data_IF_752857624415
#
_entry.id   IF_752857624415
#
_cell.length_a   1.000
_cell.length_b   1.000
_cell.length_c   1.000
_cell.angle_alpha   90.00
_cell.angle_beta   90.00
_cell.angle_gamma   90.00
#
_symmetry.space_group_name_H-M   'P 1'
#
loop_
_entity.id
_entity.type
_entity.pdbx_description
1 polymer ?
#
# COMPACT_ATOMS: atom_id res chain seq x y z
N UNK A 1 12.15 4.38 -12.77
CA UNK A 1 12.68 4.93 -13.85
C UNK A 1 12.64 3.81 -14.87
N UNK A 2 13.67 2.50 -13.98
CA UNK A 2 13.24 1.44 -15.53
C UNK A 2 11.92 1.06 -16.28
N UNK A 3 11.07 0.71 -14.92
CA UNK A 3 9.91 0.40 -15.80
C UNK A 3 8.98 2.03 -16.28
N UNK A 4 9.51 3.16 -15.92
CA UNK A 4 8.87 4.20 -16.40
C UNK A 4 9.48 4.34 -18.37
N UNK A 5 10.84 3.92 -18.17
CA UNK A 5 10.85 3.82 -19.68
C UNK A 5 10.73 2.70 -20.82
N UNK A 6 10.91 1.48 -19.89
CA UNK A 6 10.16 0.10 -20.50
C UNK A 6 8.79 0.10 -20.82
N UNK A 7 8.04 0.18 -19.76
CA UNK A 7 6.64 0.25 -19.15
C UNK A 7 5.99 1.33 -19.26
N UNK A 8 5.98 2.62 -19.81
CA UNK A 8 5.61 3.67 -19.42
C UNK A 8 4.16 3.98 -19.79
N UNK A 9 3.78 3.72 -20.30
CA UNK A 9 1.94 3.92 -20.73
C UNK A 9 1.28 2.91 -19.67
N UNK A 10 1.71 1.50 -19.46
CA UNK A 10 0.74 0.45 -18.27
C UNK A 10 0.05 0.68 -17.42
N UNK A 11 -0.27 0.54 -17.06
CA UNK A 11 -1.06 0.59 -15.45
C UNK A 11 -0.17 -0.35 -15.10
N UNK A 12 0.29 0.79 -13.85
CA UNK A 12 1.23 -0.38 -12.79
C UNK A 12 0.39 0.02 -11.43
N UNK A 13 -0.05 0.28 -11.01
CA UNK A 13 -1.14 0.68 -9.53
C UNK A 13 -2.30 1.23 -10.06
N UNK A 14 -3.68 0.05 -9.17
CA UNK A 14 -4.84 0.61 -9.28
C UNK A 14 -5.65 1.03 -7.97
N UNK A 15 -6.31 1.70 -7.44
CA UNK A 15 -6.88 1.67 -6.60
C UNK A 15 -8.37 1.38 -6.29
N UNK A 16 -9.21 0.51 -5.64
CA UNK A 16 -10.51 -0.20 -5.59
C UNK A 16 -10.66 0.81 -4.28
N UNK A 17 -11.39 1.02 -3.91
CA UNK A 17 -12.34 1.71 -2.34
C UNK A 17 -13.88 1.53 -2.91
N UNK A 18 -14.43 0.46 -2.23
CA UNK A 18 -15.81 0.29 -2.21
C UNK A 18 -16.75 1.04 -1.43
N UNK A 19 -16.21 2.00 -0.60
CA UNK A 19 -16.80 2.39 0.53
C UNK A 19 -17.54 3.93 -0.59
N UNK A 20 -16.69 4.24 -1.74
CA UNK A 20 -17.11 5.16 -2.58
C UNK A 20 -18.03 4.61 -3.74
N UNK A 21 -18.57 3.55 -3.96
CA UNK A 21 -19.30 3.02 -4.97
C UNK A 21 -21.05 3.22 -4.28
N UNK A 22 -20.90 3.85 -3.10
CA UNK A 22 -22.24 4.36 -2.39
C UNK A 22 -23.29 5.36 -3.07
N UNK A 23 -23.86 4.65 -3.97
CA UNK A 23 -25.16 5.06 -5.02
C UNK A 23 -25.86 6.36 -3.98
N UNK A 24 -25.75 7.52 -4.34
CA UNK A 24 -26.44 8.47 -3.38
C UNK A 24 -27.89 8.45 -3.82
N UNK A 25 -28.91 7.54 -3.17
CA UNK A 25 -30.17 7.99 -2.62
C UNK A 25 -30.72 9.31 -2.91
N UNK A 26 -31.19 9.91 -3.88
CA UNK A 26 -32.05 11.51 -4.08
C UNK A 26 -33.33 10.89 -3.96
N UNK A 27 -34.31 11.42 -3.06
CA UNK A 27 -35.52 11.32 -3.07
C UNK A 27 -35.65 12.58 -3.77
N UNK A 28 -36.93 12.87 -4.93
CA UNK A 28 -37.58 13.73 -5.68
C UNK A 28 -38.90 13.19 -6.08
N UNK A 29 -39.80 14.05 -5.36
CA UNK A 29 -40.96 14.20 -5.43
C UNK A 29 -41.10 12.22 -4.58
N UNK A 30 -42.31 11.61 -5.51
CA UNK A 30 -42.53 9.97 -4.89
C UNK A 30 -41.69 9.21 -5.17
N UNK A 31 -40.59 9.55 -6.01
CA UNK A 31 -39.33 8.77 -6.79
C UNK A 31 -38.39 8.32 -6.11
N UNK A 32 -37.81 7.42 -5.79
CA UNK A 32 -36.31 7.43 -5.33
C UNK A 32 -35.15 7.07 -6.83
N UNK A 33 -34.41 8.69 -7.00
CA UNK A 33 -33.25 8.16 -7.92
C UNK A 33 -32.14 7.91 -7.08
N UNK A 34 -31.50 7.12 -7.70
CA UNK A 34 -30.47 6.59 -7.76
C UNK A 34 -29.23 7.61 -8.71
N UNK A 35 -28.54 8.13 -8.09
CA UNK A 35 -27.29 9.20 -8.93
C UNK A 35 -26.04 8.64 -8.29
N UNK A 36 -25.62 8.01 -9.91
CA UNK A 36 -23.67 7.85 -9.61
C UNK A 36 -23.62 9.10 -9.33
N UNK A 37 -22.61 9.11 -7.94
CA UNK A 37 -21.65 10.42 -7.89
C UNK A 37 -20.82 10.77 -9.13
N UNK A 38 -20.30 11.17 -9.70
CA UNK A 38 -19.30 11.06 -10.85
C UNK A 38 -18.06 11.40 -10.21
N UNK A 39 -18.25 12.18 -9.17
CA UNK A 39 -17.07 12.73 -8.33
C UNK A 39 -16.12 11.57 -7.36
N UNK A 40 -17.42 10.48 -7.58
CA UNK A 40 -16.63 9.48 -6.81
C UNK A 40 -15.86 8.52 -7.52
N UNK A 41 -14.76 8.44 -7.62
CA UNK A 41 -13.93 7.81 -8.26
C UNK A 41 -13.51 6.38 -7.16
N UNK A 42 -14.56 5.18 -7.28
CA UNK A 42 -14.31 4.29 -6.56
C UNK A 42 -12.79 3.16 -7.14
N UNK A 43 -12.98 3.59 -8.60
CA UNK A 43 -11.78 2.88 -9.32
C UNK A 43 -10.78 4.08 -9.55
N UNK A 44 -9.69 4.37 -9.06
CA UNK A 44 -8.43 5.09 -9.50
C UNK A 44 -7.27 4.07 -10.31
N UNK A 45 -6.69 4.72 -11.01
CA UNK A 45 -5.68 4.26 -11.84
C UNK A 45 -4.32 5.23 -12.05
N UNK A 46 -2.91 4.83 -12.07
CA UNK A 46 -1.55 5.53 -12.57
C UNK A 46 -1.00 4.29 -13.27
N UNK A 47 -0.31 5.08 -14.22
CA UNK A 47 0.75 4.63 -15.04
C UNK A 47 1.89 4.04 -14.64
N UNK A 48 2.98 3.46 -15.28
CA UNK A 48 4.41 4.08 -14.74
C UNK A 48 4.81 4.88 -15.02
N UNK A 49 5.19 5.35 -15.75
CA UNK A 49 5.30 6.92 -16.22
C UNK A 49 4.72 8.22 -15.11
N UNK A 50 3.20 8.07 -14.51
CA UNK A 50 2.79 8.78 -13.93
C UNK A 50 3.57 8.91 -12.56
N UNK A 51 3.58 7.36 -12.31
CA UNK A 51 3.94 6.53 -10.69
C UNK A 51 5.37 7.61 -10.75
N UNK A 52 6.54 7.31 -11.56
CA UNK A 52 8.11 8.01 -11.63
C UNK A 52 7.77 9.38 -11.56
N UNK A 53 6.99 10.21 -12.13
CA UNK A 53 6.89 11.99 -12.09
C UNK A 53 6.31 12.01 -10.64
N UNK A 54 5.74 11.35 -10.23
CA UNK A 54 4.85 11.78 -8.79
C UNK A 54 6.21 11.26 -7.94
N UNK A 55 6.62 10.06 -8.18
CA UNK A 55 7.49 10.40 -6.92
C UNK A 55 8.71 11.05 -7.23
N UNK A 56 9.14 11.39 -8.44
CA UNK A 56 10.48 12.25 -9.13
C UNK A 56 10.17 13.42 -8.20
N UNK A 57 8.44 14.41 -8.36
CA UNK A 57 8.17 15.64 -7.57
C UNK A 57 8.02 15.64 -6.16
N UNK A 58 7.82 14.96 -6.01
CA UNK A 58 7.81 14.04 -4.04
C UNK A 58 9.67 14.57 -3.65
N UNK A 59 10.14 13.48 -4.42
CA UNK A 59 11.61 14.08 -3.95
C UNK A 59 12.25 15.40 -4.29
N UNK A 60 11.87 16.05 -5.18
CA UNK A 60 12.18 17.19 -5.27
C UNK A 60 11.69 18.22 -4.17
N UNK A 61 10.06 17.98 -3.79
CA UNK A 61 9.99 18.84 -2.89
C UNK A 61 10.47 18.54 -1.84
N UNK A 62 10.70 17.46 -0.62
CA UNK A 62 12.03 16.94 -0.14
C UNK A 62 13.13 18.04 0.06
N UNK A 63 14.04 17.47 -0.69
CA UNK A 63 15.07 18.57 -1.29
C UNK A 63 15.23 20.00 -1.17
N UNK A 64 13.61 20.47 -1.80
CA UNK A 64 13.82 22.16 -1.46
C UNK A 64 13.78 21.98 -0.21
N UNK A 65 13.42 21.78 0.66
CA UNK A 65 13.36 21.66 2.18
C UNK A 65 14.42 21.18 2.95
N UNK A 66 15.39 20.88 2.06
CA UNK A 66 16.92 20.54 3.14
C UNK A 66 16.43 18.83 3.42
N UNK A 67 15.62 17.79 2.75
CA UNK A 67 15.67 17.11 3.14
C UNK A 67 16.80 16.21 2.52
N UNK A 68 17.23 15.43 2.77
CA UNK A 68 18.45 14.10 1.71
C UNK A 68 19.03 13.03 2.63
N UNK A 69 20.27 12.45 2.10
CA UNK A 69 20.63 11.18 2.65
C UNK A 69 20.48 11.45 4.52
N UNK A 70 19.90 10.25 5.00
CA UNK A 70 20.09 10.02 6.45
C UNK A 70 18.80 10.90 7.22
N UNK A 71 18.43 11.47 6.17
CA UNK A 71 16.89 12.22 6.84
C UNK A 71 15.73 11.32 7.02
N UNK A 72 14.78 11.15 7.89
CA UNK A 72 13.33 10.26 7.69
C UNK A 72 12.56 10.61 7.66
N UNK A 73 11.22 10.21 6.71
CA UNK A 73 10.25 11.22 6.30
C UNK A 73 9.23 9.63 6.78
N UNK A 74 8.36 10.00 7.60
CA UNK A 74 6.81 8.94 8.13
C UNK A 74 5.87 8.99 7.35
N UNK A 75 5.41 7.79 6.97
CA UNK A 75 4.36 7.95 6.42
C UNK A 75 3.25 7.21 7.04
N UNK A 76 1.89 8.30 7.19
CA UNK A 76 0.81 7.61 7.81
C UNK A 76 -0.37 7.61 6.63
N UNK A 77 -0.22 6.49 5.66
CA UNK A 77 -1.30 6.71 5.12
C UNK A 77 -2.02 5.79 4.93
N UNK A 78 -3.24 5.53 4.90
CA UNK A 78 -4.12 4.19 4.55
C UNK A 78 -3.63 3.90 2.93
N UNK A 79 -3.77 2.27 2.67
CA UNK A 79 -3.00 1.93 1.00
C UNK A 79 -4.03 2.64 0.29
N UNK A 80 -3.33 3.52 -0.70
CA UNK A 80 -4.14 4.55 -1.36
C UNK A 80 -2.78 4.91 -2.83
N UNK A 81 -2.92 5.10 -3.92
CA UNK A 81 -2.11 5.20 -5.14
C UNK A 81 -1.14 6.41 -4.38
N UNK A 82 -1.41 7.02 -3.83
CA UNK A 82 0.06 8.08 -3.30
C UNK A 82 0.63 7.41 -2.38
N UNK A 83 1.08 6.13 -1.66
CA UNK A 83 1.67 6.06 -0.84
C UNK A 83 2.74 5.64 -1.46
N UNK A 84 2.94 4.49 -2.66
CA UNK A 84 3.91 4.29 -2.97
C UNK A 84 5.13 5.27 -3.82
N UNK A 85 4.30 5.80 -4.23
CA UNK A 85 4.75 7.30 -5.53
C UNK A 85 5.74 8.19 -3.85
N UNK A 86 4.70 8.39 -2.60
CA UNK A 86 5.41 8.74 -1.58
C UNK A 86 6.99 8.12 -1.44
N UNK A 87 6.76 6.68 -0.79
CA UNK A 87 7.71 5.78 -0.66
C UNK A 87 8.89 5.79 -1.64
N UNK A 88 9.07 5.77 -2.94
CA UNK A 88 9.70 6.05 -3.59
C UNK A 88 10.50 7.19 -3.81
N UNK A 89 9.48 8.55 -3.69
CA UNK A 89 9.98 9.81 -3.67
C UNK A 89 10.84 10.25 -2.38
N UNK A 90 11.01 9.64 -1.36
CA UNK A 90 11.86 9.24 -0.06
C UNK A 90 12.76 8.85 -0.49
N UNK A 91 12.95 7.76 -0.96
CA UNK A 91 13.91 7.34 -1.07
C UNK A 91 15.09 7.55 -2.74
N UNK A 92 14.24 7.92 -3.47
CA UNK A 92 15.24 8.83 -4.40
C UNK A 92 16.23 10.39 -3.97
N UNK A 93 15.71 10.26 -2.45
CA UNK A 93 16.68 11.25 -1.86
C UNK A 93 17.85 10.96 -1.32
N UNK A 94 17.89 9.42 -0.99
CA UNK A 94 18.69 8.92 -0.20
C UNK A 94 17.82 8.76 0.97
N UNK A 95 16.52 9.58 2.18
CA UNK A 95 16.17 9.72 2.96
C UNK A 95 15.42 8.34 3.27
N UNK A 96 15.13 8.02 4.66
CA UNK A 96 14.99 6.57 4.98
C UNK A 96 12.77 6.74 5.02
N UNK A 97 12.28 6.11 4.50
CA UNK A 97 11.37 5.66 4.39
C UNK A 97 10.89 5.05 6.08
N UNK A 98 9.44 5.54 7.01
CA UNK A 98 9.11 5.44 8.51
C UNK A 98 7.90 5.27 8.24
N UNK A 99 7.45 4.06 7.57
CA UNK A 99 6.14 3.62 7.24
C UNK A 99 5.36 3.65 8.77
N UNK A 100 4.32 3.52 8.98
CA UNK A 100 3.50 4.02 10.24
C UNK A 100 2.34 3.36 10.46
N UNK A 101 2.11 2.40 11.59
CA UNK A 101 1.30 1.62 11.51
C UNK A 101 -0.44 2.69 11.21
N UNK A 102 -1.31 2.30 10.94
CA UNK A 102 -2.51 3.56 10.60
C UNK A 102 -3.71 2.99 11.72
N UNK A 103 -3.11 1.70 12.98
CA UNK A 103 -4.08 1.90 14.20
C UNK A 103 -3.64 2.72 15.28
N UNK A 104 -2.04 2.99 14.88
CA UNK A 104 -1.64 3.77 16.29
C UNK A 104 -2.72 5.09 16.59
N UNK A 105 -2.60 5.17 18.42
CA UNK A 105 -3.04 6.23 19.00
C UNK A 105 -2.13 7.37 18.57
N UNK A 106 -2.67 8.64 19.05
CA UNK A 106 -1.64 9.76 19.34
C UNK A 106 -0.04 10.06 19.66
N UNK A 107 -0.15 9.43 20.80
CA UNK A 107 0.93 9.10 21.63
C UNK A 107 1.70 8.05 21.16
N UNK A 108 1.37 6.90 20.33
CA UNK A 108 1.96 6.21 19.69
C UNK A 108 2.85 6.56 18.56
N UNK A 109 2.32 7.16 18.13
CA UNK A 109 2.64 8.19 16.90
C UNK A 109 3.34 8.91 17.01
N UNK A 110 3.28 9.82 18.33
CA UNK A 110 4.22 10.93 18.85
C UNK A 110 5.44 10.10 19.27
N UNK A 111 5.36 9.49 19.89
CA UNK A 111 6.47 8.08 20.34
C UNK A 111 7.63 7.75 19.03
N UNK A 112 6.24 6.97 18.23
CA UNK A 112 7.51 6.09 17.16
C UNK A 112 8.04 7.54 16.40
N UNK A 113 7.38 8.76 16.30
CA UNK A 113 8.18 10.10 15.54
C UNK A 113 9.48 10.79 16.42
N UNK A 114 9.78 10.29 17.75
CA UNK A 114 10.44 10.69 18.62
C UNK A 114 11.42 9.57 18.42
N UNK A 115 11.16 8.43 18.27
CA UNK A 115 11.94 7.06 18.67
C UNK A 115 13.01 7.10 16.91
N UNK A 116 11.79 7.14 15.73
CA UNK A 116 13.07 7.48 14.78
C UNK A 116 13.08 8.56 14.60
N UNK A 117 13.66 9.48 15.25
CA UNK A 117 14.60 10.91 15.07
C UNK A 117 13.53 11.44 13.54
N UNK A 118 12.16 11.23 13.35
CA UNK A 118 11.93 11.80 12.07
C UNK A 118 11.67 13.22 11.96
N UNK A 119 11.64 13.67 10.72
CA UNK A 119 12.28 15.23 10.01
C UNK A 119 10.84 15.51 9.48
N UNK A 120 10.07 14.80 8.46
CA UNK A 120 9.23 14.81 7.47
C UNK A 120 7.65 13.87 8.37
N UNK A 121 7.14 14.39 8.30
CA UNK A 121 5.59 13.55 8.52
C UNK A 121 4.14 13.83 7.27
N UNK A 122 4.07 12.96 6.28
CA UNK A 122 3.25 13.01 5.45
C UNK A 122 2.02 12.12 6.00
N UNK A 123 0.68 12.41 5.98
CA UNK A 123 -0.20 12.45 6.64
C UNK A 123 -1.21 12.11 5.76
N UNK A 124 -2.86 11.49 5.97
CA UNK A 124 -3.75 11.53 5.07
C UNK A 124 -5.33 11.64 6.06
N UNK A 125 -6.30 11.73 5.31
CA UNK A 125 -7.56 12.34 5.96
C UNK A 125 -8.27 11.78 7.41
N UNK A 126 -8.04 10.22 7.19
CA UNK A 126 -7.90 9.15 8.19
C UNK A 126 -7.73 9.61 9.02
N UNK A 127 -6.38 10.86 9.54
CA UNK A 127 -5.28 10.70 10.72
C UNK A 127 -5.59 12.37 11.06
N UNK A 128 -6.11 13.07 10.29
CA UNK A 128 -6.51 14.46 10.90
C UNK A 128 -6.67 14.88 12.26
N UNK A 129 -7.62 14.01 13.21
CA UNK A 129 -7.98 14.23 14.26
C UNK A 129 -6.64 13.60 15.70
N UNK A 130 -5.97 12.66 15.26
CA UNK A 130 -5.07 11.96 15.80
C UNK A 130 -3.85 13.19 15.94
N UNK A 131 -3.44 13.41 14.33
CA UNK A 131 -2.01 14.10 14.26
C UNK A 131 -2.43 15.81 14.72
N UNK A 132 -3.70 16.31 14.81
CA UNK A 132 -3.76 17.48 15.67
C UNK A 132 -3.77 17.39 17.12
N UNK A 133 -3.86 16.43 17.66
CA UNK A 133 -3.45 16.11 18.99
C UNK A 133 -2.60 16.50 19.22
N UNK A 134 -1.31 15.99 18.59
CA UNK A 134 -0.34 15.94 18.91
C UNK A 134 0.65 17.57 17.69
N UNK A 135 0.00 17.69 16.88
CA UNK A 135 0.96 18.97 16.18
C UNK A 135 1.53 20.12 16.90
N UNK A 136 1.03 20.21 18.03
CA UNK A 136 1.80 21.67 18.68
C UNK A 136 3.06 20.87 18.97
N UNK A 137 3.19 19.30 19.84
CA UNK A 137 4.17 19.07 19.85
C UNK A 137 5.29 18.46 19.09
N UNK A 138 5.05 18.30 18.30
CA UNK A 138 5.28 17.72 16.55
C UNK A 138 6.30 18.53 16.06
N UNK A 139 5.29 19.71 15.53
CA UNK A 139 5.30 20.56 14.21
C UNK A 139 6.73 21.41 14.44
N UNK A 140 7.09 21.59 15.86
CA UNK A 140 8.34 22.54 16.18
C UNK A 140 9.71 22.25 15.89
N UNK A 141 9.50 20.94 15.07
CA UNK A 141 11.01 20.35 14.58
C UNK A 141 10.81 19.57 13.36
N UNK A 142 9.19 19.69 12.93
CA UNK A 142 9.28 18.61 11.63
C UNK A 142 8.18 19.37 10.61
N UNK A 143 8.31 18.90 9.15
CA UNK A 143 7.34 19.44 8.67
C UNK A 143 6.60 17.99 8.62
N UNK A 144 5.32 18.79 8.32
CA UNK A 144 3.96 18.09 8.32
C UNK A 144 3.08 18.22 7.07
N UNK A 145 3.05 17.42 6.03
CA UNK A 145 2.54 16.97 4.43
C UNK A 145 1.56 16.26 4.83
N UNK A 146 0.22 17.29 4.26
CA UNK A 146 -1.10 16.37 4.07
C UNK A 146 -1.25 15.62 2.44
N UNK A 147 -1.54 14.52 2.33
CA UNK A 147 -2.29 13.89 1.13
C UNK A 147 -3.86 14.08 1.37
N UNK A 148 -4.31 15.16 0.69
CA UNK A 148 -6.15 15.24 0.60
C UNK A 148 -6.44 15.83 0.27
N UNK A 149 -7.99 16.69 0.47
CA UNK A 149 -8.43 17.64 -0.26
C UNK A 149 -8.47 18.75 0.77
N UNK A 150 -8.53 19.14 2.18
CA UNK A 150 -9.47 19.86 2.66
C UNK A 150 -7.81 19.98 3.59
N UNK A 151 -7.14 20.77 3.24
CA UNK A 151 -5.60 20.76 4.26
C UNK A 151 -5.58 21.18 5.76
N UNK A 152 -5.60 21.10 6.47
CA UNK A 152 -5.76 21.45 7.96
C UNK A 152 -4.89 22.51 8.07
N UNK A 153 -4.94 23.60 8.83
CA UNK A 153 -3.98 24.54 8.89
C UNK A 153 -2.88 24.63 9.55
N UNK A 154 -2.42 23.33 10.71
CA UNK A 154 -1.37 22.39 10.93
C UNK A 154 -0.44 22.21 9.67
N UNK A 155 -0.85 21.80 8.62
CA UNK A 155 -0.28 21.10 7.40
C UNK A 155 0.48 22.01 6.84
N UNK A 156 1.10 21.56 5.38
CA UNK A 156 1.21 21.82 4.06
C UNK A 156 0.49 21.07 3.34
N UNK A 157 -0.16 21.53 2.62
CA UNK A 157 -0.93 20.84 1.11
C UNK A 157 -0.23 20.15 -0.24
N UNK A 158 0.33 18.46 0.03
CA UNK A 158 0.98 18.14 -0.81
C UNK A 158 0.82 18.07 -1.66
N UNK A 159 -0.65 17.98 -2.80
CA UNK A 159 -1.01 17.77 -3.90
C UNK A 159 -0.24 19.08 -4.44
N UNK A 160 -1.22 20.58 -3.80
CA UNK A 160 -0.49 21.62 -4.44
C UNK A 160 0.92 21.87 -4.47
N UNK A 161 2.05 21.57 -3.17
CA UNK A 161 3.20 21.45 -3.56
C UNK A 161 4.20 20.91 -4.39
N UNK A 162 3.55 19.18 -4.68
CA UNK A 162 4.46 18.71 -5.26
C UNK A 162 3.89 19.33 -6.82
N UNK A 163 2.35 19.95 -7.16
CA UNK A 163 2.15 20.22 -8.76
C UNK A 163 3.27 20.90 -9.18
N UNK A 164 3.97 21.74 -8.39
CA UNK A 164 4.86 22.66 -8.52
C UNK A 164 6.23 22.27 -8.71
N UNK A 165 6.83 21.02 -8.00
CA UNK A 165 7.89 20.63 -8.09
C UNK A 165 8.09 20.07 -9.73
N UNK A 166 9.49 19.70 -10.05
CA UNK A 166 9.98 19.35 -11.64
C UNK A 166 9.36 17.55 -11.10
N UNK A 167 9.33 17.45 -12.51
CA UNK A 167 9.21 15.99 -12.55
C UNK A 167 10.45 14.80 -12.86
N UNK A 168 11.85 15.73 -12.88
CA UNK A 168 12.93 15.02 -12.94
C UNK A 168 13.54 14.19 -12.07
N UNK A 169 13.99 13.27 -11.81
CA UNK A 169 14.77 12.39 -10.82
C UNK A 169 15.77 13.19 -10.66
N UNK A 170 16.08 12.96 -9.38
CA UNK A 170 16.97 14.22 -8.36
C UNK A 170 18.09 13.72 -9.12
N UNK A 171 18.65 12.41 -9.20
CA UNK A 171 20.32 11.82 -9.61
C UNK A 171 20.56 11.77 -8.12
N UNK A 172 20.77 11.68 -7.16
CA UNK A 172 21.20 11.36 -6.16
C UNK A 172 21.99 9.99 -5.91
N UNK A 173 23.15 9.82 -6.09
CA UNK A 173 23.73 8.37 -6.05
C UNK A 173 23.09 8.01 -5.01
N UNK A 174 22.86 6.28 -4.97
CA UNK A 174 22.41 5.66 -3.52
C UNK A 174 23.06 4.48 -3.63
N UNK A 175 23.38 3.89 -2.94
CA UNK A 175 24.00 2.13 -3.21
C UNK A 175 23.06 1.28 -2.08
N UNK A 176 23.44 0.12 -2.57
CA UNK A 176 22.61 -0.84 -2.15
C UNK A 176 22.59 -1.36 -0.49
N UNK A 177 24.10 -0.97 -0.40
CA UNK A 177 24.45 -0.63 1.24
C UNK A 177 23.66 0.65 1.92
N UNK A 178 23.20 1.09 1.52
CA UNK A 178 22.60 3.02 2.40
C UNK A 178 21.31 2.42 2.69
N UNK A 179 21.20 2.94 4.23
CA UNK A 179 19.68 2.84 4.49
C UNK A 179 18.57 2.93 3.84
N UNK A 180 17.68 2.98 4.00
CA UNK A 180 16.24 2.88 3.26
C UNK A 180 15.02 2.81 3.76
N UNK A 181 15.04 2.34 5.61
CA UNK A 181 13.74 2.18 5.13
C UNK A 181 13.88 1.97 7.00
N UNK A 182 13.01 2.57 8.15
CA UNK A 182 12.73 2.10 9.62
C UNK A 182 11.40 1.43 9.60
N UNK A 183 11.25 0.22 9.94
CA UNK A 183 9.23 -0.55 10.05
C UNK A 183 9.93 -0.94 11.81
N UNK A 184 8.59 -0.62 12.32
CA UNK A 184 8.36 -0.96 13.63
C UNK A 184 7.46 -2.48 13.57
N UNK A 185 8.21 -3.24 14.64
CA UNK A 185 7.09 -4.07 14.70
C UNK A 185 6.60 -3.85 16.51
N UNK A 186 5.67 -4.99 16.61
CA UNK A 186 4.97 -4.93 17.83
C UNK A 186 5.83 -5.24 19.03
N UNK A 187 5.97 -4.60 19.73
CA UNK A 187 7.27 -5.16 20.54
C UNK A 187 6.22 -5.69 21.45
N UNK A 188 7.43 -6.87 22.31
CA UNK A 188 6.93 -7.67 23.60
C UNK A 188 6.26 -6.97 24.76
N UNK A 189 7.32 -5.76 24.90
CA UNK A 189 7.06 -4.67 25.93
C UNK A 189 6.20 -3.80 26.06
N UNK A 190 5.03 -3.72 24.80
CA UNK A 190 3.91 -2.51 24.72
C UNK A 190 4.46 -1.49 23.90
N UNK A 191 5.13 -0.95 23.72
CA UNK A 191 5.92 -0.24 22.73
C UNK A 191 6.22 -1.26 21.19
N UNK A 192 6.14 0.18 20.21
CA UNK A 192 6.90 -0.68 19.16
C UNK A 192 8.44 -0.28 19.19
N UNK A 193 8.97 -1.39 18.10
CA UNK A 193 10.21 -1.48 18.02
C UNK A 193 10.85 -0.91 16.79
N UNK A 194 11.62 -0.26 16.74
CA UNK A 194 12.36 0.51 15.67
C UNK A 194 13.20 -0.87 14.47
N UNK A 195 13.01 -0.80 13.04
CA UNK A 195 14.16 -1.99 12.75
C UNK A 195 14.71 -1.36 11.48
N UNK A 196 15.93 -0.73 11.53
CA UNK A 196 16.67 -0.37 10.30
C UNK A 196 16.79 -1.53 9.03
N UNK A 197 16.68 -1.22 8.00
CA UNK A 197 16.89 -1.58 7.06
C UNK A 197 17.39 -1.03 5.46
N UNK A 198 18.68 -1.32 4.96
CA UNK A 198 18.82 -1.12 3.90
C UNK A 198 18.39 -1.83 2.78
N UNK A 199 18.79 -1.00 1.18
CA UNK A 199 18.24 -1.28 0.27
C UNK A 199 18.22 -2.93 -0.38
N UNK A 200 19.84 -3.42 -0.16
CA UNK A 200 19.80 -4.58 -0.63
C UNK A 200 18.82 -5.90 -0.42
N UNK A 201 18.60 -5.70 1.71
CA UNK A 201 17.46 -6.95 2.55
C UNK A 201 16.23 -6.38 1.94
N UNK A 202 15.87 -5.40 1.65
CA UNK A 202 14.21 -4.69 1.04
C UNK A 202 14.36 -5.54 -0.37
N UNK A 203 15.56 -5.35 -0.93
CA UNK A 203 15.42 -5.64 -2.73
C UNK A 203 15.46 -7.11 -2.55
N UNK A 204 16.00 -8.13 -1.81
CA UNK A 204 17.03 -9.41 -1.75
C UNK A 204 15.09 -10.00 -1.45
N UNK A 205 14.32 -9.54 -0.82
CA UNK A 205 13.00 -9.94 -0.16
C UNK A 205 12.16 -10.55 -1.32
N UNK A 206 12.18 -9.36 -2.09
CA UNK A 206 11.07 -8.82 -3.23
C UNK A 206 11.59 -10.07 -3.86
N UNK A 207 12.89 -10.29 -4.51
CA UNK A 207 13.32 -11.17 -5.79
C UNK A 207 13.21 -12.83 -5.04
N UNK A 208 13.30 -12.66 -3.67
CA UNK A 208 12.87 -13.94 -3.64
C UNK A 208 11.39 -14.53 -3.52
N UNK A 209 10.58 -13.61 -3.35
CA UNK A 209 9.00 -13.49 -3.38
C UNK A 209 8.76 -13.68 -4.67
N UNK A 210 8.69 -12.64 -5.53
CA UNK A 210 8.62 -12.68 -7.27
C UNK A 210 9.14 -14.02 -7.91
N UNK A 211 10.58 -14.96 -7.44
CA UNK A 211 11.19 -15.69 -8.30
C UNK A 211 10.03 -17.63 -7.69
N UNK A 212 9.78 -17.29 -6.14
CA UNK A 212 8.65 -18.10 -5.50
C UNK A 212 7.10 -17.94 -6.10
N UNK A 213 6.54 -17.05 -6.44
CA UNK A 213 5.48 -16.64 -7.42
C UNK A 213 5.55 -16.91 -8.84
N UNK A 214 6.90 -17.16 -9.32
CA UNK A 214 7.15 -16.80 -10.71
C UNK A 214 6.41 -16.10 -11.43
N UNK A 215 5.95 -14.83 -10.76
CA UNK A 215 5.66 -13.62 -11.51
C UNK A 215 6.53 -12.94 -12.64
N UNK A 216 5.55 -12.73 -13.48
CA UNK A 216 6.46 -12.39 -14.74
C UNK A 216 5.19 -10.71 -14.92
N UNK A 217 5.25 -10.22 -16.08
CA UNK A 217 4.99 -8.70 -16.76
C UNK A 217 3.42 -9.15 -16.41
N UNK A 218 3.42 -10.07 -17.42
CA UNK A 218 1.45 -10.48 -17.43
C UNK A 218 0.67 -10.49 -16.34
N UNK A 219 1.48 -10.76 -15.28
CA UNK A 219 0.39 -10.57 -14.10
C UNK A 219 0.17 -9.72 -13.27
N UNK A 220 -1.18 -9.73 -12.44
CA UNK A 220 -1.84 -8.76 -11.89
C UNK A 220 -1.68 -8.75 -10.24
N UNK A 221 -1.13 -8.24 -9.12
CA UNK A 221 -1.26 -8.82 -8.35
C UNK A 221 -1.88 -7.56 -7.13
N UNK A 222 -3.14 -8.91 -6.69
CA UNK A 222 -3.91 -8.20 -5.38
C UNK A 222 -3.31 -8.30 -3.93
N UNK A 223 -2.91 -6.89 -3.82
CA UNK A 223 -2.54 -6.23 -2.38
C UNK A 223 -3.57 -5.72 -1.43
N UNK A 224 -3.89 -6.40 -0.81
CA UNK A 224 -5.03 -5.95 0.45
C UNK A 224 -4.72 -5.91 1.58
N UNK A 225 -3.30 -6.47 2.29
CA UNK A 225 -2.75 -6.35 3.25
C UNK A 225 -1.96 -4.69 3.73
N UNK A 226 -2.34 -4.27 4.27
CA UNK A 226 -1.31 -2.32 4.50
C UNK A 226 0.00 -2.49 4.21
N UNK A 227 0.11 -1.41 2.87
CA UNK A 227 1.43 -1.19 3.14
C UNK A 227 2.54 -0.54 4.20
N UNK A 228 1.90 -0.40 5.02
CA UNK A 228 3.02 -0.13 6.09
C UNK A 228 3.76 -1.31 6.76
N UNK A 229 3.04 -2.39 6.51
CA UNK A 229 3.86 -4.10 6.98
C UNK A 229 5.34 -4.32 6.03
N UNK A 230 5.89 -4.78 6.31
CA UNK A 230 7.20 -5.24 5.23
C UNK A 230 6.67 -6.41 4.35
N UNK A 231 5.94 -7.11 4.86
CA UNK A 231 5.15 -8.54 3.51
C UNK A 231 4.24 -7.64 2.72
N UNK A 232 3.31 -6.67 2.87
CA UNK A 232 2.51 -5.85 2.06
C UNK A 232 3.25 -5.65 0.99
N UNK A 233 4.61 -4.73 1.30
CA UNK A 233 5.54 -4.09 0.38
C UNK A 233 6.34 -4.89 -0.35
N UNK A 234 6.79 -5.95 -0.20
CA UNK A 234 7.43 -6.82 -0.33
C UNK A 234 6.52 -7.45 -1.65
N UNK A 235 5.27 -8.08 -1.55
CA UNK A 235 4.60 -8.59 -2.59
C UNK A 235 4.50 -7.57 -3.62
N UNK A 236 4.28 -6.17 -2.99
CA UNK A 236 3.96 -5.30 -4.46
C UNK A 236 5.34 -5.07 -4.86
N UNK A 237 6.66 -5.14 -4.33
CA UNK A 237 8.04 -5.14 -5.05
C UNK A 237 8.14 -6.09 -6.28
N UNK A 238 7.50 -7.34 -5.93
CA UNK A 238 7.32 -8.18 -7.13
C UNK A 238 6.97 -7.48 -8.45
N UNK A 239 5.58 -7.08 -8.28
CA UNK A 239 5.49 -6.00 -9.52
C UNK A 239 6.57 -5.22 -9.84
N UNK A 240 7.05 -4.16 -9.35
CA UNK A 240 8.18 -3.07 -9.54
C UNK A 240 9.09 -4.41 -10.02
N UNK A 241 9.70 -5.29 -10.05
CA UNK A 241 11.01 -6.31 -10.00
C UNK A 241 10.28 -6.38 -11.59
N UNK A 242 9.18 -6.81 -12.00
CA UNK A 242 8.75 -7.16 -13.71
C UNK A 242 7.77 -6.53 -14.38
N UNK A 243 7.43 -5.34 -13.69
CA UNK A 243 6.97 -4.11 -14.70
C UNK A 243 5.38 -4.63 -14.88
N UNK A 244 4.80 -5.21 -13.66
CA UNK A 244 3.17 -6.04 -14.03
C UNK A 244 2.55 -5.09 -13.12
N UNK A 245 1.15 -5.27 -13.09
CA UNK A 245 0.35 -4.29 -11.91
C UNK A 245 0.22 -4.93 -11.10
N UNK A 246 -0.79 -3.77 -9.95
CA UNK A 246 -0.75 -4.43 -8.81
C UNK A 246 -2.43 -3.20 -8.44
N UNK A 247 -2.83 -3.81 -7.66
CA UNK A 247 -4.44 -3.36 -7.51
C UNK A 247 -4.35 -3.05 -5.60
N UNK A 248 -4.66 -2.09 -5.65
CA UNK A 248 -4.79 -2.02 -3.99
C UNK A 248 -6.36 -1.99 -3.76
N UNK A 249 -6.56 -2.77 -2.46
CA UNK A 249 -7.92 -2.49 -2.38
C UNK A 249 -8.40 -2.39 -0.62
N UNK A 250 -9.26 -1.19 -0.63
CA UNK A 250 -9.42 -0.63 0.44
C UNK A 250 -10.90 -1.21 1.08
N UNK A 251 -11.34 -1.47 1.78
CA UNK A 251 -12.35 -2.03 2.36
C UNK A 251 -12.71 -3.42 2.11
N UNK A 252 -12.32 -4.21 2.84
CA UNK A 252 -12.17 -5.94 2.58
C UNK A 252 -13.70 -6.89 2.92
N UNK A 253 -14.21 -7.18 1.90
CA UNK A 253 -15.67 -8.28 2.05
C UNK A 253 -15.41 -9.78 1.40
N UNK A 254 -15.78 -10.75 1.50
CA UNK A 254 -15.51 -11.57 0.46
C UNK A 254 -15.63 -11.40 -0.77
N UNK A 255 -17.57 -10.78 -1.00
CA UNK A 255 -17.99 -9.86 -2.40
C UNK A 255 -16.99 -9.03 -3.09
N UNK A 256 -16.25 -8.05 -2.01
CA UNK A 256 -15.13 -6.76 -2.68
C UNK A 256 -14.09 -7.34 -3.59
N UNK A 257 -13.54 -8.56 -2.66
CA UNK A 257 -12.15 -9.41 -3.29
C UNK A 257 -12.42 -9.77 -4.38
N UNK A 258 -13.94 -11.05 -4.38
CA UNK A 258 -14.06 -11.72 -5.59
C UNK A 258 -14.24 -10.67 -6.94
N UNK A 259 -15.10 -9.65 -6.64
CA UNK A 259 -15.32 -8.32 -7.35
C UNK A 259 -14.22 -7.84 -8.31
N UNK A 260 -13.68 -7.44 -7.00
CA UNK A 260 -11.91 -7.04 -7.07
C UNK A 260 -11.31 -8.04 -8.53
N UNK A 261 -11.50 -9.01 -7.94
CA UNK A 261 -10.35 -10.31 -8.63
C UNK A 261 -10.84 -10.36 -9.91
N UNK A 262 -12.19 -10.75 -10.06
CA UNK A 262 -12.68 -10.76 -11.79
C UNK A 262 -12.37 -9.87 -12.15
N UNK A 263 -12.47 -8.24 -12.22
CA UNK A 263 -12.99 -7.17 -12.82
C UNK A 263 -11.69 -6.79 -13.40
N UNK A 264 -10.33 -6.72 -12.19
CA UNK A 264 -8.99 -6.20 -12.62
C UNK A 264 -8.27 -7.26 -13.23
N UNK A 265 -8.87 -8.76 -13.27
CA UNK A 265 -8.28 -9.59 -13.45
C UNK A 265 -7.22 -10.12 -12.96
N UNK A 266 -7.52 -10.37 -11.38
CA UNK A 266 -5.79 -10.99 -10.80
C UNK A 266 -6.00 -11.56 -10.77
N UNK A 267 -4.28 -11.91 -10.89
CA UNK A 267 -4.00 -13.29 -11.03
C UNK A 267 -3.28 -13.72 -10.12
N UNK A 268 -2.75 -13.29 -9.13
CA UNK A 268 -2.04 -13.28 -7.62
C UNK A 268 -2.97 -12.45 -6.79
N UNK A 269 -3.25 -13.55 -5.92
CA UNK A 269 -3.75 -12.52 -4.67
C UNK A 269 -3.46 -12.64 -3.52
N UNK A 270 -2.93 -12.07 -2.23
CA UNK A 270 -2.59 -12.27 -0.91
C UNK A 270 -3.71 -11.93 0.04
N UNK A 271 -4.13 -13.17 0.38
CA UNK A 271 -5.18 -13.53 1.84
C UNK A 271 -4.76 -13.45 3.20
N UNK A 272 -5.20 -12.92 3.78
CA UNK A 272 -4.98 -13.50 5.44
C UNK A 272 -6.00 -14.78 5.44
N UNK A 273 -5.72 -15.71 6.16
CA UNK A 273 -6.09 -16.58 7.02
C UNK A 273 -7.65 -16.37 7.33
N UNK A 274 -8.13 -15.43 7.72
CA UNK A 274 -9.67 -15.35 8.09
C UNK A 274 -10.35 -14.53 7.09
N UNK A 275 -9.68 -13.99 5.88
CA UNK A 275 -10.41 -13.71 5.11
C UNK A 275 -10.78 -14.74 3.98
N UNK A 276 -9.75 -16.04 3.90
CA UNK A 276 -9.86 -17.16 3.05
C UNK A 276 -10.89 -17.89 4.10
N UNK A 277 -10.95 -17.69 4.95
CA UNK A 277 -12.02 -18.49 5.69
C UNK A 277 -13.73 -18.10 5.94
N UNK A 278 -13.22 -16.82 5.68
CA UNK A 278 -14.90 -15.79 5.93
C UNK A 278 -15.41 -16.15 3.69
N UNK A 279 -14.36 -15.95 3.06
CA UNK A 279 -14.87 -16.46 1.94
C UNK A 279 -15.61 -17.67 1.57
N UNK A 280 -14.89 -18.99 2.02
CA UNK A 280 -15.38 -20.29 2.50
C UNK A 280 -16.78 -20.20 2.55
N UNK A 281 -16.91 -19.59 4.36
CA UNK A 281 -17.83 -19.53 4.97
C UNK A 281 -19.24 -18.92 3.86
N UNK A 282 -18.74 -17.68 3.26
CA UNK A 282 -20.10 -16.72 1.96
C UNK A 282 -20.43 -17.33 1.26
N UNK A 283 -19.30 -18.74 0.66
CA UNK A 283 -19.40 -20.04 -0.34
C UNK A 283 -20.48 -20.84 0.14
N UNK A 284 -20.17 -21.07 1.26
CA UNK A 284 -21.17 -22.05 2.48
C UNK A 284 -22.45 -22.14 2.38
N UNK A 285 -23.01 -21.11 2.84
CA UNK A 285 -24.05 -19.94 3.08
C UNK A 285 -25.05 -19.90 1.78
N UNK A 286 -24.26 -19.59 0.72
CA UNK A 286 -24.79 -19.50 -0.56
C UNK A 286 -24.61 -17.43 -1.02
N UNK A 287 -24.20 -16.76 -0.02
CA UNK A 287 -24.17 -15.66 0.01
C UNK A 287 -23.88 -15.28 -0.84
N UNK A 288 -22.79 -15.81 -1.69
CA UNK A 288 -21.72 -15.46 -2.87
C UNK A 288 -21.89 -16.79 -3.38
N UNK A 289 -21.89 -16.70 -5.18
CA UNK A 289 -21.95 -17.59 -6.12
C UNK A 289 -20.58 -18.04 -6.87
N UNK A 290 -19.66 -18.62 -7.22
CA UNK A 290 -18.40 -18.41 -7.89
C UNK A 290 -18.47 -18.75 -9.18
N UNK A 291 -19.90 -19.03 -9.87
CA UNK A 291 -20.58 -17.93 -11.19
C UNK A 291 -20.68 -16.86 -11.32
N UNK A 292 -21.19 -16.04 -10.48
CA UNK A 292 -21.07 -14.52 -10.65
C UNK A 292 -19.55 -13.86 -10.90
N UNK A 293 -19.09 -14.54 -10.88
CA UNK A 293 -17.24 -13.81 -11.29
C UNK A 293 -17.03 -14.58 -12.31
N UNK A 294 -15.72 -13.89 -13.08
CA UNK A 294 -14.54 -14.53 -13.74
C UNK A 294 -13.39 -14.49 -13.18
N UNK A 295 -13.02 -15.73 -12.59
CA UNK A 295 -12.06 -16.20 -11.49
C UNK A 295 -10.89 -17.09 -12.43
N UNK A 296 -11.03 -17.65 -13.48
CA UNK A 296 -10.26 -18.84 -13.93
C UNK A 296 -8.86 -17.79 -14.56
N UNK A 297 -8.79 -16.97 -14.74
CA UNK A 297 -7.11 -16.14 -13.93
C UNK A 297 -6.19 -16.48 -13.09
N UNK A 298 -7.09 -15.90 -12.20
CA UNK A 298 -6.54 -16.15 -10.57
C UNK A 298 -5.82 -17.50 -10.44
N UNK A 299 -4.66 -17.59 -10.62
CA UNK A 299 -3.46 -18.79 -10.48
C UNK A 299 -3.08 -19.32 -9.51
N UNK A 300 -2.79 -18.45 -8.33
CA UNK A 300 -1.76 -18.60 -7.06
C UNK A 300 -2.88 -17.23 -5.92
N UNK A 301 -3.01 -17.94 -5.13
CA UNK A 301 -3.42 -17.74 -3.06
C UNK A 301 -2.24 -17.89 -2.74
N UNK A 302 -1.49 -16.51 -2.76
CA UNK A 302 -0.54 -16.23 -1.49
C UNK A 302 -1.30 -16.20 -0.26
N UNK A 303 -1.11 -16.94 1.16
CA UNK A 303 -1.49 -16.76 2.23
C UNK A 303 -0.69 -17.01 2.75
N UNK A 304 -0.85 -16.01 4.40
CA UNK A 304 -0.14 -16.02 5.17
C UNK A 304 -0.61 -14.78 6.71
N UNK A 305 0.58 -14.78 7.03
CA UNK A 305 0.70 -13.52 8.64
C UNK A 305 0.07 -14.34 9.78
N UNK A 306 -0.46 -15.61 9.22
CA UNK A 306 -0.31 -16.89 10.66
C UNK A 306 -0.52 -17.93 10.24
N UNK A 307 -0.11 -19.36 11.10
CA UNK A 307 -0.42 -20.48 10.43
C UNK A 307 -1.70 -20.86 10.09
N UNK A 308 -1.26 -21.01 8.89
CA UNK A 308 -1.96 -22.16 7.87
C UNK A 308 -2.69 -23.05 7.84
N UNK A 309 -4.04 -23.11 8.61
CA UNK A 309 -4.44 -25.06 9.17
C UNK A 309 -4.79 -25.32 7.67
N UNK A 310 -4.11 -26.47 7.69
CA UNK A 310 -4.37 -28.18 6.19
C UNK A 310 -5.52 -28.26 6.07
N UNK A 311 -6.83 -28.03 6.93
CA UNK A 311 -8.10 -28.01 6.54
C UNK A 311 -8.74 -27.04 6.10
N UNK A 312 -8.12 -26.24 5.85
CA UNK A 312 -8.50 -24.66 5.00
C UNK A 312 -8.29 -24.83 3.93
N UNK A 313 -6.82 -25.18 3.37
CA UNK A 313 -6.53 -25.37 1.94
C UNK A 313 -7.54 -26.61 1.79
N UNK A 314 -7.48 -27.60 2.06
CA UNK A 314 -8.35 -28.49 2.02
C UNK A 314 -10.08 -28.26 1.63
N UNK A 315 -10.37 -27.39 2.32
CA UNK A 315 -11.43 -26.88 1.97
C UNK A 315 -11.31 -25.63 0.82
N UNK A 316 -10.67 -25.07 1.25
CA UNK A 316 -10.41 -23.97 -0.62
C UNK A 316 -10.14 -24.88 -2.24
N UNK A 317 -9.66 -25.70 -2.15
CA UNK A 317 -9.50 -26.71 -2.60
C UNK A 317 -10.66 -27.23 -3.75
N UNK A 318 -12.06 -27.12 -2.93
CA UNK A 318 -13.06 -28.01 -3.03
C UNK A 318 -14.06 -26.66 -4.02
N UNK A 319 -13.57 -25.53 -3.53
CA UNK A 319 -14.22 -24.47 -4.66
C UNK A 319 -13.04 -24.12 -5.46
N UNK A 320 -11.42 -23.89 -5.77
CA UNK A 320 -10.95 -23.60 -6.37
C UNK A 320 -9.92 -24.80 -6.80
N UNK A 321 -9.98 -25.85 -7.25
CA UNK A 321 -9.29 -26.97 -7.37
C UNK A 321 -8.01 -26.29 -8.47
N UNK A 322 -8.18 -25.79 -8.84
CA UNK A 322 -6.88 -25.34 -9.96
C UNK A 322 -5.70 -24.29 -9.60
N UNK A 323 -6.35 -23.46 -8.13
CA UNK A 323 -5.54 -22.66 -7.86
C UNK A 323 -4.90 -23.31 -7.31
N UNK A 324 -3.22 -22.83 -7.32
CA UNK A 324 -1.53 -23.18 -6.46
C UNK A 324 -1.97 -22.44 -5.16
N UNK A 325 -1.32 -22.61 -4.42
CA UNK A 325 -0.98 -21.68 -2.88
C UNK A 325 0.34 -21.59 -2.37
N UNK A 326 0.54 -20.36 -2.01
CA UNK A 326 2.03 -19.95 -1.68
C UNK A 326 1.91 -19.66 0.08
N UNK A 327 2.90 -20.31 1.01
CA UNK A 327 2.50 -19.53 2.56
C UNK A 327 4.37 -19.24 2.65
N UNK A 328 4.73 -18.52 3.07
CA UNK A 328 5.85 -17.54 3.72
C UNK A 328 5.63 -17.44 5.19
N UNK A 329 6.80 -18.06 6.12
CA UNK A 329 7.13 -17.16 7.17
C UNK A 329 7.79 -15.77 7.07
N UNK A 330 7.96 -14.96 7.77
CA UNK A 330 8.48 -13.72 8.02
C UNK A 330 8.36 -12.74 8.88
N UNK A 331 9.38 -12.22 8.93
CA UNK A 331 9.18 -11.04 10.27
C UNK A 331 9.40 -9.51 10.26
N UNK A 332 9.33 -8.37 10.82
CA UNK A 332 9.74 -7.47 10.42
C UNK A 332 11.12 -7.11 10.39
N UNK A 333 11.94 -7.69 11.29
CA UNK A 333 13.64 -7.97 10.75
C UNK A 333 13.70 -8.87 10.03
N UNK A 334 13.31 -9.52 9.07
CA UNK A 334 13.75 -10.78 8.09
C UNK A 334 13.43 -9.85 6.87
N UNK A 335 12.77 -8.67 6.71
CA UNK A 335 11.65 -7.94 5.84
C UNK A 335 10.88 -8.76 5.02
N UNK A 336 10.44 -10.06 5.20
CA UNK A 336 10.05 -11.32 4.60
C UNK A 336 10.55 -12.37 4.82
N UNK A 337 10.17 -13.18 3.61
CA UNK A 337 10.33 -14.89 3.99
C UNK A 337 11.76 -15.30 4.23
N UNK A 338 11.54 -15.70 5.89
CA UNK A 338 12.84 -16.54 6.17
C UNK A 338 13.18 -17.55 5.69
#
# INVERSE_FOLDING_TARGET
EKNAKEYGKDVCLVEINPDLQEKKRVTWRDYELIESNPMCQYRREITWHVFDEKANRFAQLLISRGIGKGDKVAILLMNCLEWLPIYFGILKTGALAVPLNFRYAPDEIEYCLNLAEVDVLVFGPEFIGRVEEIADKISQNRLLFYVGGDCPSFAEDYDKLTANCASLAPGIPISDEDDAAIYFSSGTTGFPKAILHNHESLMHACKVEQKHHGQTHDDVFLCIPPLYHTGAKMHWFGSLLTGSKAVLLKGVSPKTILETVSNEKCTIVWLLVPWAQDILAALDRGDIKLEDYKLDQWRLMHIGAQPVPPSLIRRWKQYFPHHKYDTNYGLSESTGPG
#
